data_IF_075914784096
#
_entry.id   IF_075914784096
#
_cell.length_a   1.000
_cell.length_b   1.000
_cell.length_c   1.000
_cell.angle_alpha   90.00
_cell.angle_beta   90.00
_cell.angle_gamma   90.00
#
_symmetry.space_group_name_H-M   'P 1'
#
loop_
_entity.id
_entity.type
_entity.pdbx_description
1 polymer ?
#
# COMPACT_ATOMS: atom_id res chain seq x y z
N UNK A 1 -53.26 12.43 -71.71
CA UNK A 1 -53.28 13.74 -72.29
C UNK A 1 -53.38 15.00 -71.43
N UNK A 2 -52.24 16.16 -71.37
CA UNK A 2 -52.35 17.24 -70.80
C UNK A 2 -52.15 17.37 -69.52
N UNK A 3 -50.92 17.77 -68.52
CA UNK A 3 -50.73 18.97 -68.52
C UNK A 3 -50.79 19.84 -67.04
N UNK A 4 -50.41 19.79 -66.21
CA UNK A 4 -49.49 21.56 -66.29
C UNK A 4 -48.70 21.47 -64.83
N UNK A 5 -47.33 21.42 -64.42
CA UNK A 5 -46.51 22.83 -64.43
C UNK A 5 -46.68 23.78 -63.41
N UNK A 6 -45.45 23.72 -62.16
CA UNK A 6 -44.61 24.53 -61.85
C UNK A 6 -45.06 25.31 -60.23
N UNK A 7 -44.13 25.04 -59.47
CA UNK A 7 -43.80 26.03 -58.39
C UNK A 7 -43.19 24.86 -57.41
N UNK A 8 -41.75 24.58 -57.20
CA UNK A 8 -40.99 26.32 -56.57
C UNK A 8 -39.37 25.70 -56.86
N UNK A 9 -38.69 26.52 -57.44
CA UNK A 9 -36.82 27.08 -57.63
C UNK A 9 -36.66 27.70 -56.05
N UNK A 10 -36.39 27.14 -55.03
CA UNK A 10 -35.09 27.85 -54.39
C UNK A 10 -34.88 26.47 -53.34
N UNK A 11 -33.48 25.91 -53.21
CA UNK A 11 -32.32 26.99 -53.08
C UNK A 11 -31.14 25.73 -53.75
N UNK A 12 -30.28 26.73 -54.62
CA UNK A 12 -28.59 26.00 -54.61
C UNK A 12 -27.74 26.34 -53.45
N UNK A 13 -27.62 25.31 -52.75
CA UNK A 13 -26.32 25.33 -52.02
C UNK A 13 -25.64 23.61 -52.00
N UNK A 14 -24.50 23.58 -52.83
CA UNK A 14 -23.31 22.65 -52.32
C UNK A 14 -23.15 22.15 -51.01
N UNK A 15 -23.66 20.49 -51.03
CA UNK A 15 -23.01 19.99 -49.94
C UNK A 15 -21.91 19.83 -49.85
N UNK A 16 -20.90 20.19 -49.18
CA UNK A 16 -19.67 19.97 -48.70
C UNK A 16 -19.85 19.04 -47.98
N UNK A 17 -19.87 17.61 -48.24
CA UNK A 17 -19.46 16.20 -47.26
C UNK A 17 -18.59 16.57 -46.22
N UNK A 18 -18.62 17.18 -45.26
CA UNK A 18 -18.14 16.65 -43.89
C UNK A 18 -18.15 14.94 -43.18
N UNK A 19 -16.99 14.92 -43.43
CA UNK A 19 -16.89 13.60 -42.86
C UNK A 19 -16.80 13.15 -41.28
N UNK A 20 -18.57 13.27 -40.47
CA UNK A 20 -18.58 13.56 -39.24
C UNK A 20 -17.98 12.65 -38.35
N UNK A 21 -16.37 12.58 -37.53
CA UNK A 21 -16.00 10.98 -37.16
C UNK A 21 -16.97 11.76 -36.22
N UNK A 22 -17.14 10.60 -35.48
CA UNK A 22 -17.83 9.70 -34.45
C UNK A 22 -17.01 9.67 -33.34
N UNK A 23 -17.17 10.93 -32.48
CA UNK A 23 -16.44 10.85 -30.82
C UNK A 23 -17.76 10.50 -30.24
N UNK A 24 -17.54 9.32 -29.65
CA UNK A 24 -18.93 8.43 -28.78
C UNK A 24 -18.14 9.02 -27.26
N UNK A 25 -19.16 10.02 -27.24
CA UNK A 25 -19.61 10.35 -26.06
C UNK A 25 -20.27 9.98 -25.10
N UNK A 26 -19.64 8.87 -24.46
CA UNK A 26 -20.71 7.80 -24.01
C UNK A 26 -20.56 8.68 -22.41
N UNK A 27 -21.67 8.60 -21.87
CA UNK A 27 -22.41 9.49 -20.83
C UNK A 27 -21.80 8.58 -19.59
N UNK A 28 -20.23 9.07 -18.43
CA UNK A 28 -20.43 8.47 -18.05
C UNK A 28 -21.71 8.98 -16.37
N UNK A 29 -22.20 7.81 -16.19
CA UNK A 29 -23.17 7.52 -15.49
C UNK A 29 -22.64 7.51 -14.15
N UNK A 30 -22.39 8.34 -13.25
CA UNK A 30 -22.46 8.67 -11.90
C UNK A 30 -23.33 7.89 -11.01
N UNK A 31 -23.09 6.39 -11.37
CA UNK A 31 -23.74 5.66 -10.30
C UNK A 31 -23.32 5.78 -8.99
N UNK A 32 -24.26 6.62 -7.70
CA UNK A 32 -23.63 6.53 -6.51
C UNK A 32 -24.05 4.83 -6.08
N UNK A 33 -22.73 4.25 -5.96
CA UNK A 33 -21.86 3.41 -6.36
C UNK A 33 -22.61 3.23 -4.22
N UNK A 34 -23.14 2.10 -3.63
CA UNK A 34 -22.71 2.29 -1.83
C UNK A 34 -21.09 2.06 -1.72
N UNK A 35 -20.93 3.11 -0.59
CA UNK A 35 -18.91 2.47 -0.72
C UNK A 35 -18.95 1.42 0.40
N UNK A 36 -18.03 0.85 0.19
CA UNK A 36 -18.01 -1.06 0.49
C UNK A 36 -16.80 -1.33 1.33
N UNK A 37 -17.31 -1.58 2.60
CA UNK A 37 -15.74 -1.49 3.27
C UNK A 37 -15.39 -2.56 4.11
N UNK A 38 -13.80 -3.28 4.09
CA UNK A 38 -13.84 -4.68 4.52
C UNK A 38 -12.18 -4.38 5.73
N UNK A 39 -11.77 -5.22 5.66
CA UNK A 39 -10.93 -5.58 7.17
C UNK A 39 -9.77 -6.23 6.61
N UNK A 40 -8.63 -5.60 6.97
CA UNK A 40 -7.39 -6.60 6.59
C UNK A 40 -7.56 -8.08 7.72
N UNK A 41 -6.94 -9.22 7.41
CA UNK A 41 -7.37 -10.18 8.07
C UNK A 41 -5.70 -10.83 8.02
N UNK A 42 -4.41 -9.92 8.43
CA UNK A 42 -3.08 -10.04 7.81
C UNK A 42 -2.50 -9.48 9.41
N UNK A 43 -1.25 -9.92 9.57
CA UNK A 43 -0.60 -8.73 10.41
C UNK A 43 -0.29 -7.46 9.62
N UNK A 44 0.30 -7.67 8.06
CA UNK A 44 0.67 -6.50 7.25
C UNK A 44 -0.24 -6.94 6.00
N UNK A 45 -0.51 -6.10 5.02
CA UNK A 45 -0.67 -6.65 3.44
C UNK A 45 -0.90 -5.55 2.70
N UNK A 46 0.13 -6.09 1.90
CA UNK A 46 1.31 -4.90 0.60
C UNK A 46 0.19 -4.55 -0.36
N UNK A 47 0.00 -3.11 -0.29
CA UNK A 47 -1.05 -2.70 -1.50
C UNK A 47 -0.09 -2.40 -2.74
N UNK A 48 -0.14 -2.98 -3.94
CA UNK A 48 0.48 -3.20 -5.31
C UNK A 48 -0.08 -1.99 -5.98
N UNK A 49 1.03 -1.75 -6.53
CA UNK A 49 0.31 -0.69 -8.09
C UNK A 49 -0.24 -1.58 -9.18
N UNK A 50 -0.52 -3.01 -9.35
CA UNK A 50 -0.97 -3.72 -10.61
C UNK A 50 -1.77 -4.70 -9.71
N UNK A 51 -2.51 -5.69 -9.53
CA UNK A 51 -2.84 -6.77 -9.52
C UNK A 51 -1.90 -8.00 -9.98
N UNK A 52 -0.47 -7.75 -9.20
CA UNK A 52 0.55 -9.43 -9.47
C UNK A 52 0.73 -8.90 -8.51
N UNK A 53 1.88 -10.46 -8.03
CA UNK A 53 2.52 -10.33 -6.76
C UNK A 53 3.94 -9.72 -6.87
N UNK A 54 4.17 -9.55 -8.09
CA UNK A 54 5.18 -8.97 -8.71
C UNK A 54 5.28 -7.56 -8.81
N UNK A 55 4.37 -6.95 -9.00
CA UNK A 55 4.46 -5.40 -8.93
C UNK A 55 4.38 -4.55 -7.76
N UNK A 56 4.90 -3.42 -7.90
CA UNK A 56 5.75 -2.58 -7.00
C UNK A 56 4.77 -2.40 -5.67
N UNK A 57 5.33 -2.40 -4.80
CA UNK A 57 4.51 -2.05 -3.62
C UNK A 57 4.60 -0.74 -3.45
N UNK A 58 3.60 0.05 -3.29
CA UNK A 58 3.03 1.53 -3.06
C UNK A 58 2.74 2.00 -1.67
N UNK A 59 1.81 0.99 -0.30
CA UNK A 59 2.27 1.10 0.68
C UNK A 59 2.04 -0.41 1.61
N UNK A 60 1.75 -0.18 2.40
CA UNK A 60 1.85 -1.77 3.94
C UNK A 60 0.87 -1.07 4.23
N UNK A 61 -0.21 -2.12 4.41
CA UNK A 61 -1.38 -1.49 5.52
C UNK A 61 -1.47 -2.55 6.40
N UNK A 62 -1.58 -2.21 8.00
CA UNK A 62 -1.41 -3.25 8.70
C UNK A 62 -2.88 -3.90 8.86
N UNK A 63 -2.85 -4.81 9.69
CA UNK A 63 -3.72 -5.71 10.25
C UNK A 63 -5.17 -4.97 11.19
N UNK A 64 -5.78 -5.66 10.78
CA UNK A 64 -7.40 -4.66 11.31
C UNK A 64 -7.77 -3.67 10.73
N UNK A 65 -6.65 -3.48 9.98
CA UNK A 65 -7.25 -1.64 8.84
C UNK A 65 -8.38 -1.66 8.03
N UNK A 66 -9.76 -0.74 8.33
CA UNK A 66 -10.41 -0.61 7.31
C UNK A 66 -10.35 -0.22 6.13
N UNK A 67 -10.35 -0.69 4.55
CA UNK A 67 -10.34 0.16 3.48
C UNK A 67 -11.41 -0.29 2.91
N UNK A 68 -11.32 0.92 2.04
CA UNK A 68 -12.56 1.09 1.14
C UNK A 68 -12.40 0.22 0.25
N UNK A 69 -13.20 -1.14 -0.65
CA UNK A 69 -13.07 -1.75 -1.70
C UNK A 69 -13.54 -0.64 -2.86
N UNK A 70 -12.67 -0.36 -3.95
CA UNK A 70 -13.03 0.30 -5.07
C UNK A 70 -13.31 -0.86 -6.00
N UNK A 71 -12.99 -1.61 -6.37
CA UNK A 71 -13.36 -2.68 -7.34
C UNK A 71 -13.11 -3.95 -7.21
N UNK A 72 -13.33 -5.34 -7.09
CA UNK A 72 -13.24 -6.85 -7.00
C UNK A 72 -13.10 -7.41 -8.31
N UNK A 73 -12.12 -7.78 -8.45
CA UNK A 73 -11.52 -8.79 -10.00
C UNK A 73 -11.51 -10.41 -9.25
N UNK A 74 -11.97 -10.76 -10.86
CA UNK A 74 -12.29 -12.54 -10.69
C UNK A 74 -11.28 -13.37 -10.46
N UNK A 75 -9.62 -12.55 -10.49
CA UNK A 75 -8.49 -12.79 -10.25
C UNK A 75 -8.11 -13.02 -9.18
N UNK A 76 -9.05 -12.73 -8.44
CA UNK A 76 -8.50 -12.74 -6.91
C UNK A 76 -7.66 -11.49 -6.51
N UNK A 77 -8.07 -10.33 -6.74
CA UNK A 77 -7.93 -8.76 -6.45
C UNK A 77 -8.61 -8.13 -6.27
N UNK A 78 -8.03 -7.31 -5.46
CA UNK A 78 -9.12 -5.76 -4.99
C UNK A 78 -8.35 -5.00 -5.04
N UNK A 79 -9.20 -3.77 -5.87
CA UNK A 79 -8.67 -2.93 -5.80
C UNK A 79 -8.93 -1.58 -4.44
N UNK A 80 -8.08 -1.57 -3.70
CA UNK A 80 -8.47 -0.48 -2.30
C UNK A 80 -7.92 0.92 -2.23
N UNK A 81 -9.09 1.23 -1.31
CA UNK A 81 -8.18 2.76 -1.02
C UNK A 81 -8.16 2.78 0.41
N UNK A 82 -7.01 3.07 0.57
CA UNK A 82 -7.04 3.14 2.18
C UNK A 82 -5.87 4.93 2.68
N UNK A 83 -6.71 5.20 3.43
CA UNK A 83 -6.06 6.84 3.87
C UNK A 83 -5.89 7.50 2.14
N UNK A 84 -4.46 7.89 1.84
CA UNK A 84 -4.45 8.44 0.56
C UNK A 84 -3.75 7.77 -0.49
N UNK A 85 -3.80 6.40 -0.44
CA UNK A 85 -3.21 5.36 -1.06
C UNK A 85 -4.11 4.45 -1.31
N UNK A 86 -4.31 3.96 -3.28
CA UNK A 86 -4.86 3.25 -3.83
C UNK A 86 -4.16 2.38 -4.68
N UNK A 87 -4.44 0.92 -4.36
CA UNK A 87 -3.55 -0.08 -5.17
C UNK A 87 -4.80 -1.05 -5.46
N UNK A 88 -3.48 -2.29 -5.46
CA UNK A 88 -4.82 -3.70 -5.47
C UNK A 88 -3.40 -4.34 -4.50
N UNK A 89 -4.64 -5.33 -3.43
CA UNK A 89 -4.39 -5.77 -2.18
C UNK A 89 -4.95 -7.46 -3.00
N UNK A 90 -5.04 -8.35 -2.54
CA UNK A 90 -5.38 -9.99 -2.61
C UNK A 90 -6.19 -10.15 -1.61
N UNK A 91 -7.82 -10.28 -2.32
CA UNK A 91 -8.93 -10.78 -1.94
C UNK A 91 -9.13 -11.27 -0.68
N UNK A 92 -8.40 -12.46 -0.56
CA UNK A 92 -8.59 -13.34 0.51
C UNK A 92 -7.84 -12.62 1.79
N UNK A 93 -7.26 -11.48 1.83
CA UNK A 93 -6.84 -10.65 3.04
C UNK A 93 -8.01 -9.95 3.79
N UNK A 94 -9.02 -9.70 2.94
CA UNK A 94 -10.06 -8.97 3.03
C UNK A 94 -11.05 -9.93 3.79
N UNK A 95 -11.89 -9.16 5.23
CA UNK A 95 -12.48 -10.00 5.70
C UNK A 95 -14.38 -9.02 5.76
N UNK A 96 -15.40 -9.26 5.82
CA UNK A 96 -16.47 -8.55 5.81
C UNK A 96 -16.58 -7.62 6.98
N UNK A 97 -16.30 -8.08 8.14
CA UNK A 97 -16.49 -7.59 9.46
C UNK A 97 -15.12 -7.97 10.86
N UNK A 98 -15.16 -6.70 11.58
CA UNK A 98 -13.65 -6.77 11.93
C UNK A 98 -13.53 -7.96 13.34
N UNK A 99 -14.19 -8.52 13.52
CA UNK A 99 -14.71 -10.01 14.19
C UNK A 99 -14.38 -10.70 14.05
N UNK A 100 -14.24 -11.01 12.39
CA UNK A 100 -13.91 -12.07 11.45
C UNK A 100 -12.00 -12.24 11.73
N UNK A 101 -11.52 -11.27 11.71
CA UNK A 101 -9.73 -10.79 11.73
C UNK A 101 -9.55 -12.09 12.71
N UNK A 102 -8.55 -12.80 12.23
CA UNK A 102 -8.10 -13.60 13.04
C UNK A 102 -6.49 -13.82 12.92
N UNK A 103 -6.12 -13.07 12.33
CA UNK A 103 -4.63 -12.74 12.45
C UNK A 103 -3.35 -12.72 13.77
N UNK A 104 -3.05 -13.38 14.58
CA UNK A 104 -2.18 -13.51 16.08
C UNK A 104 -2.10 -12.19 16.54
N UNK A 105 -1.06 -11.65 15.55
CA UNK A 105 -0.53 -10.80 16.09
C UNK A 105 -0.80 -9.35 16.21
N UNK A 106 -2.24 -8.92 16.33
CA UNK A 106 -2.96 -7.82 16.17
C UNK A 106 -3.26 -7.62 17.72
N UNK A 107 -2.60 -6.80 18.06
CA UNK A 107 -3.19 -5.83 19.40
C UNK A 107 -4.48 -4.71 19.47
N UNK A 108 -5.29 -5.47 19.33
CA UNK A 108 -6.86 -5.52 19.49
C UNK A 108 -6.85 -4.38 20.91
N UNK A 109 -6.39 -3.94 21.86
CA UNK A 109 -6.56 -2.83 22.48
C UNK A 109 -5.81 -1.62 21.87
N UNK A 110 -4.82 -1.64 21.36
CA UNK A 110 -4.58 -0.18 20.01
C UNK A 110 -5.05 -0.28 19.01
N UNK A 111 -6.15 -1.10 18.60
CA UNK A 111 -7.27 -0.56 17.33
C UNK A 111 -8.35 -0.30 18.20
N UNK A 112 -8.90 -1.01 19.46
CA UNK A 112 -9.66 -0.14 19.85
C UNK A 112 -9.92 1.37 20.63
N UNK A 113 -8.67 1.41 20.72
CA UNK A 113 -8.45 3.02 21.33
C UNK A 113 -7.89 4.07 20.08
N UNK A 114 -7.45 3.56 18.87
CA UNK A 114 -6.75 4.42 17.85
C UNK A 114 -8.63 3.99 16.57
N UNK A 115 -9.92 3.65 17.45
CA UNK A 115 -11.03 4.58 15.96
C UNK A 115 -11.61 2.63 15.57
N UNK A 116 -11.38 2.08 16.70
CA UNK A 116 -12.21 0.45 16.48
C UNK A 116 -12.00 0.42 15.17
N UNK A 117 -13.53 0.11 14.93
CA UNK A 117 -14.32 -0.24 13.41
C UNK A 117 -13.59 0.82 12.08
N UNK A 118 -13.34 1.82 12.87
CA UNK A 118 -12.99 3.08 12.03
C UNK A 118 -11.07 3.00 12.04
N UNK A 119 -10.44 1.87 12.48
CA UNK A 119 -9.28 2.04 12.43
C UNK A 119 -8.29 1.68 10.89
N UNK A 120 -7.64 2.61 10.92
CA UNK A 120 -6.81 2.53 9.95
C UNK A 120 -5.33 2.72 9.72
N UNK A 121 -4.38 1.67 9.62
CA UNK A 121 -3.43 2.38 9.86
C UNK A 121 -2.25 1.73 8.35
N UNK A 122 -1.76 2.75 7.96
CA UNK A 122 -0.77 2.42 6.52
C UNK A 122 0.47 2.89 6.84
N UNK A 123 1.90 2.39 6.07
CA UNK A 123 3.12 2.82 6.44
C UNK A 123 3.31 2.78 4.54
N UNK A 124 3.75 3.89 4.40
CA UNK A 124 4.49 4.59 3.16
C UNK A 124 5.82 3.41 2.56
N UNK A 125 5.83 2.85 1.80
CA UNK A 125 6.77 2.03 0.90
C UNK A 125 7.42 2.91 0.41
N UNK A 126 9.08 3.69 0.75
CA UNK A 126 10.13 4.71 0.18
C UNK A 126 10.37 3.75 -1.48
N UNK A 127 9.52 4.75 -2.32
CA UNK A 127 9.88 3.90 -3.69
C UNK A 127 11.69 5.01 -4.03
N UNK A 128 12.23 4.78 -3.71
CA UNK A 128 13.65 5.48 -4.00
C UNK A 128 13.61 5.16 -5.65
N UNK A 129 13.92 6.14 -5.85
CA UNK A 129 13.17 6.19 -7.63
C UNK A 129 14.46 5.55 -8.70
N UNK A 130 15.22 4.33 -8.51
CA UNK A 130 16.29 3.94 -8.96
C UNK A 130 15.86 3.17 -9.90
N UNK A 131 14.47 2.62 -9.88
CA UNK A 131 14.32 1.68 -11.17
C UNK A 131 13.34 2.06 -12.34
N UNK A 132 13.31 3.29 -12.62
CA UNK A 132 12.61 3.60 -13.82
C UNK A 132 13.90 4.10 -14.80
N UNK A 133 14.95 3.68 -15.05
CA UNK A 133 15.91 3.85 -16.12
C UNK A 133 16.29 2.48 -17.27
N UNK A 134 15.58 3.00 -18.37
CA UNK A 134 15.99 2.09 -19.47
C UNK A 134 17.02 2.41 -20.27
N UNK A 135 18.49 1.86 -19.75
CA UNK A 135 19.81 2.13 -20.13
C UNK A 135 20.31 0.79 -20.22
N UNK A 136 20.55 0.12 -21.70
CA UNK A 136 21.28 -1.03 -21.83
C UNK A 136 22.70 0.11 -22.04
N UNK A 137 23.38 -0.01 -21.11
CA UNK A 137 25.21 -0.13 -21.19
C UNK A 137 25.47 -0.11 -19.59
N UNK A 138 26.45 -1.41 -19.32
CA UNK A 138 26.93 -1.74 -18.14
C UNK A 138 28.26 -0.58 -18.32
N UNK A 139 28.08 0.22 -17.28
CA UNK A 139 29.83 0.47 -16.87
C UNK A 139 30.21 0.92 -15.04
N UNK A 140 30.92 -0.27 -14.61
CA UNK A 140 31.65 0.09 -13.96
C UNK A 140 30.70 0.44 -12.61
N UNK A 141 30.28 -0.45 -11.40
CA UNK A 141 29.94 0.06 -9.58
C UNK A 141 31.47 0.66 -9.05
N UNK A 142 31.55 1.84 -9.43
CA UNK A 142 31.35 2.18 -7.78
C UNK A 142 31.18 2.72 -6.77
N UNK A 143 31.59 2.24 -5.61
CA UNK A 143 30.49 2.00 -4.39
C UNK A 143 29.94 3.37 -4.24
N UNK A 144 28.70 3.01 -3.10
CA UNK A 144 27.87 4.01 -1.98
C UNK A 144 26.99 5.55 -2.26
N UNK A 145 26.24 5.28 -2.05
CA UNK A 145 25.86 5.44 -0.22
C UNK A 145 24.60 4.70 -0.13
N UNK A 146 24.59 3.40 0.63
CA UNK A 146 23.08 2.61 1.26
C UNK A 146 23.04 4.09 2.30
N UNK A 147 22.07 4.78 2.23
CA UNK A 147 21.20 5.17 3.80
C UNK A 147 20.83 4.29 4.48
N UNK A 148 21.71 3.72 5.48
CA UNK A 148 21.67 3.00 6.70
C UNK A 148 20.22 3.31 7.61
N UNK A 149 20.16 2.35 7.65
CA UNK A 149 19.11 1.90 8.72
C UNK A 149 19.91 1.98 9.90
N UNK A 150 19.91 2.66 11.10
CA UNK A 150 20.94 2.91 12.29
C UNK A 150 21.40 1.56 12.51
N UNK A 151 22.65 1.25 13.56
CA UNK A 151 22.53 0.24 14.04
C UNK A 151 21.81 -0.73 15.16
N UNK A 152 21.65 -1.87 14.24
CA UNK A 152 20.45 -2.97 14.98
C UNK A 152 21.08 -3.54 16.32
N UNK A 153 20.42 -3.04 17.62
CA UNK A 153 20.29 -3.51 18.86
C UNK A 153 19.33 -4.58 19.28
N UNK A 154 20.33 -5.43 20.27
CA UNK A 154 19.40 -6.83 20.70
C UNK A 154 19.64 -6.43 22.53
N UNK A 155 18.56 -7.04 22.85
CA UNK A 155 17.72 -6.67 24.11
C UNK A 155 17.39 -7.77 24.68
N UNK A 156 17.34 -8.22 26.23
CA UNK A 156 16.72 -9.57 26.63
C UNK A 156 15.14 -8.90 27.03
N UNK A 157 14.54 -10.06 26.82
CA UNK A 157 12.90 -9.50 27.13
C UNK A 157 12.40 -10.23 28.12
N UNK A 158 13.17 -10.12 29.00
CA UNK A 158 12.46 -10.38 30.88
C UNK A 158 11.51 -9.39 31.34
N UNK A 159 11.35 -8.12 30.26
CA UNK A 159 10.58 -7.02 30.65
C UNK A 159 11.53 -5.80 32.19
N UNK A 160 12.38 -6.71 32.03
CA UNK A 160 13.39 -5.48 32.75
C UNK A 160 14.81 -5.18 32.93
N UNK A 161 15.03 -5.14 31.34
CA UNK A 161 16.60 -5.16 31.17
C UNK A 161 16.86 -3.90 30.86
N UNK A 162 17.86 -3.11 31.30
CA UNK A 162 18.31 -1.80 31.51
C UNK A 162 18.98 -1.46 30.36
N UNK A 163 19.76 -2.40 29.36
CA UNK A 163 20.57 -2.56 28.72
C UNK A 163 20.13 -2.85 27.17
N UNK A 164 21.19 -2.33 26.12
CA UNK A 164 21.02 -2.94 24.92
C UNK A 164 22.22 -3.41 24.37
N UNK A 165 22.14 -4.13 23.96
CA UNK A 165 23.60 -5.03 23.13
C UNK A 165 23.98 -4.60 21.59
N UNK A 166 25.38 -4.43 21.30
CA UNK A 166 25.37 -4.24 19.93
C UNK A 166 25.31 -5.42 18.78
N UNK A 167 25.34 -6.78 19.56
CA UNK A 167 25.92 -8.03 19.12
C UNK A 167 24.47 -8.71 19.79
N UNK A 168 23.95 -10.23 18.94
CA UNK A 168 23.46 -11.50 19.74
C UNK A 168 24.35 -12.03 20.42
N UNK A 169 25.96 -11.70 20.16
CA UNK A 169 27.39 -12.82 20.60
C UNK A 169 27.63 -11.79 21.95
N UNK A 170 26.98 -10.73 22.15
CA UNK A 170 27.58 -10.07 23.65
C UNK A 170 27.55 -11.12 24.93
N UNK A 171 28.68 -11.43 25.61
CA UNK A 171 28.68 -12.42 26.53
C UNK A 171 27.34 -12.21 27.43
N UNK A 172 27.25 -10.88 27.97
CA UNK A 172 26.04 -10.86 28.36
C UNK A 172 24.52 -10.94 27.79
N UNK A 173 24.35 -10.73 26.82
CA UNK A 173 23.15 -11.36 25.32
C UNK A 173 23.07 -12.34 25.63
N UNK A 174 24.23 -13.43 25.67
CA UNK A 174 24.15 -14.62 25.67
C UNK A 174 23.73 -15.99 26.51
N UNK A 175 23.54 -15.09 27.29
CA UNK A 175 22.91 -15.16 28.93
C UNK A 175 21.46 -15.19 28.95
N UNK A 176 20.94 -14.44 28.39
CA UNK A 176 19.69 -14.41 27.71
C UNK A 176 18.78 -15.62 27.87
N UNK A 177 18.10 -15.78 28.05
CA UNK A 177 17.19 -17.16 28.46
C UNK A 177 15.68 -16.72 27.91
N UNK A 178 15.22 -15.63 27.38
CA UNK A 178 13.81 -14.71 27.22
C UNK A 178 14.21 -14.07 26.41
N UNK A 179 13.14 -14.16 25.04
CA UNK A 179 13.12 -13.87 23.46
C UNK A 179 13.99 -12.50 23.29
N UNK A 180 14.67 -12.66 22.30
CA UNK A 180 15.57 -11.25 22.14
C UNK A 180 14.54 -10.73 21.21
N UNK A 181 14.66 -9.37 21.78
CA UNK A 181 14.19 -8.24 20.80
C UNK A 181 15.21 -7.04 20.15
N UNK A 182 15.06 -6.84 18.88
CA UNK A 182 15.64 -6.15 18.27
C UNK A 182 14.65 -4.89 18.10
N UNK A 183 15.85 -4.09 17.69
CA UNK A 183 15.13 -2.53 17.66
C UNK A 183 16.48 -1.32 17.51
N UNK A 184 16.06 -0.22 16.90
CA UNK A 184 16.81 0.43 16.46
C UNK A 184 17.80 1.22 17.98
N UNK A 185 19.12 1.50 17.91
CA UNK A 185 19.91 2.50 18.72
C UNK A 185 18.79 3.49 19.54
N UNK A 186 18.74 4.13 18.45
CA UNK A 186 17.91 5.42 18.69
C UNK A 186 16.61 5.27 19.57
N UNK A 187 15.73 4.14 19.13
CA UNK A 187 14.78 3.61 19.85
C UNK A 187 15.46 3.26 21.40
N UNK A 188 15.97 2.44 21.72
CA UNK A 188 16.66 1.79 22.77
C UNK A 188 16.79 3.00 23.53
N UNK A 189 17.63 3.83 23.14
CA UNK A 189 18.18 5.36 23.91
C UNK A 189 17.23 5.80 24.50
N UNK A 190 15.85 6.02 23.33
CA UNK A 190 14.94 6.89 23.60
C UNK A 190 13.83 6.32 24.73
N UNK A 191 14.14 4.47 25.12
CA UNK A 191 13.25 3.85 25.84
C UNK A 191 14.10 3.86 27.29
N UNK A 192 15.52 4.91 27.14
CA UNK A 192 16.15 4.87 28.62
C UNK A 192 17.40 3.83 28.84
N UNK A 193 16.88 2.46 28.03
CA UNK A 193 17.96 1.97 27.78
C UNK A 193 19.53 2.29 27.52
N UNK A 194 20.50 1.93 28.38
CA UNK A 194 21.80 2.23 27.84
C UNK A 194 22.14 1.45 27.66
N UNK A 195 23.41 1.35 26.47
CA UNK A 195 24.47 0.61 25.96
C UNK A 195 25.00 -0.22 26.87
N UNK A 196 25.31 -1.50 26.41
CA UNK A 196 25.99 -2.18 27.41
C UNK A 196 27.33 -1.82 27.60
N UNK A 197 28.18 -1.88 28.47
CA UNK A 197 29.82 -1.68 28.65
C UNK A 197 30.48 -2.37 28.39
N UNK A 198 30.34 -3.80 27.64
CA UNK A 198 31.04 -4.62 26.76
C UNK A 198 31.27 -4.56 25.49
N UNK A 199 30.00 -4.17 24.92
CA UNK A 199 29.49 -4.71 23.57
C UNK A 199 29.62 -2.87 23.05
N UNK A 200 29.42 -1.84 23.96
CA UNK A 200 29.18 -0.46 23.34
C UNK A 200 30.39 0.38 24.52
#
# INVERSE_FOLDING_TARGET
MRRRILCYLFCLLSFTSVAQQSTSTEPTVTQEQAEVYRYVNASSLTLRAQPTASALAVAIINGASRVHVLDTRADGWSKVEAQEYTGYVKSSYLVDDQQEVTAETIDWDVVQVNGGTEYTSVAAVEVTSAAYSTSTHAPARKAAPKVAAGPKVYICGNGRTEVYHSSEDCSAMRRCTYQTLVMSEAQAQSSGLRGCMKCY
#
